data_IF_996294096956
#
_entry.id   IF_996294096956
#
_cell.length_a   1.000
_cell.length_b   1.000
_cell.length_c   1.000
_cell.angle_alpha   90.00
_cell.angle_beta   90.00
_cell.angle_gamma   90.00
#
_symmetry.space_group_name_H-M   'P 1'
#
loop_
_entity.id
_entity.type
_entity.pdbx_description
1 polymer ?
#
# COMPACT_ATOMS: atom_id res chain seq x y z
N UNK A 1 26.15 -17.42 0.26
CA UNK A 1 25.08 -16.08 1.04
C UNK A 1 24.42 -15.20 0.00
N UNK A 2 24.71 -15.31 -1.24
CA UNK A 2 23.33 -14.41 -2.19
C UNK A 2 22.51 -15.17 -1.62
N UNK A 3 21.92 -16.19 -2.18
CA UNK A 3 20.42 -16.67 -1.32
C UNK A 3 19.75 -16.25 -0.18
N UNK A 4 20.32 -16.27 0.79
CA UNK A 4 19.72 -16.11 2.08
C UNK A 4 19.54 -14.40 2.12
N UNK A 5 19.87 -13.55 1.44
CA UNK A 5 20.10 -12.10 1.02
C UNK A 5 18.82 -11.88 0.37
N UNK A 6 18.44 -12.22 -0.89
CA UNK A 6 17.59 -12.57 -1.60
C UNK A 6 16.07 -12.70 -1.21
N UNK A 7 16.32 -14.02 -0.43
CA UNK A 7 14.87 -14.37 0.96
C UNK A 7 14.63 -13.29 1.98
N UNK A 8 15.55 -13.10 2.40
CA UNK A 8 15.64 -12.13 3.32
C UNK A 8 15.11 -10.46 2.85
N UNK A 9 15.12 -9.96 1.84
CA UNK A 9 14.91 -9.00 0.76
C UNK A 9 13.23 -9.11 0.09
N UNK A 10 13.19 -10.13 -0.04
CA UNK A 10 11.85 -11.00 -0.50
C UNK A 10 10.58 -10.70 0.88
N UNK A 11 11.11 -11.16 1.91
CA UNK A 11 10.48 -11.15 3.33
C UNK A 11 9.62 -10.18 3.51
N UNK A 12 11.09 -9.19 3.78
CA UNK A 12 10.33 -7.48 4.03
C UNK A 12 9.72 -7.03 2.75
N UNK A 13 9.51 -7.39 1.65
CA UNK A 13 8.78 -7.05 0.71
C UNK A 13 7.53 -7.49 1.28
N UNK A 14 7.33 -8.56 1.40
CA UNK A 14 6.02 -9.27 1.43
C UNK A 14 5.41 -9.02 3.05
N UNK A 15 5.91 -8.55 3.31
CA UNK A 15 5.87 -8.42 4.72
C UNK A 15 5.08 -7.14 4.52
N UNK A 16 5.81 -5.96 4.31
CA UNK A 16 5.39 -4.56 3.89
C UNK A 16 4.15 -4.40 3.24
N UNK A 17 3.79 -5.42 1.88
CA UNK A 17 2.91 -5.56 1.16
C UNK A 17 1.53 -5.84 1.91
N UNK A 18 2.16 -7.01 2.94
CA UNK A 18 0.82 -7.74 3.79
C UNK A 18 0.34 -6.28 4.89
N UNK A 19 1.19 -5.20 5.27
CA UNK A 19 0.94 -4.67 6.17
C UNK A 19 -0.31 -3.46 5.68
N UNK A 20 0.28 -2.95 4.22
CA UNK A 20 0.20 -2.13 4.18
C UNK A 20 -1.49 -2.15 3.35
N UNK A 21 -1.81 -3.62 2.79
CA UNK A 21 -2.92 -4.20 1.81
C UNK A 21 -4.00 -4.56 3.42
N UNK A 22 -3.46 -5.27 4.33
CA UNK A 22 -3.98 -5.61 5.38
C UNK A 22 -4.58 -4.67 6.09
N UNK A 23 -3.66 -3.49 6.47
CA UNK A 23 -4.01 -2.62 6.56
C UNK A 23 -5.21 -1.45 6.39
N UNK A 24 -4.92 -1.20 5.14
CA UNK A 24 -6.20 -0.57 4.26
C UNK A 24 -7.07 -0.96 4.43
N UNK A 25 -7.50 -2.21 4.67
CA UNK A 25 -9.08 -3.27 4.96
C UNK A 25 -9.24 -3.14 6.31
N UNK A 26 -8.23 -3.63 7.41
CA UNK A 26 -8.53 -3.21 8.49
C UNK A 26 -9.04 -2.03 9.19
N UNK A 27 -8.46 -0.91 8.45
CA UNK A 27 -9.19 0.44 8.84
C UNK A 27 -10.54 0.73 7.72
N UNK A 28 -10.63 0.47 6.66
CA UNK A 28 -11.85 0.50 5.89
C UNK A 28 -13.12 -0.06 6.68
N UNK A 29 -12.74 -1.45 7.28
CA UNK A 29 -13.39 -1.93 8.35
C UNK A 29 -14.08 -1.09 9.79
N UNK A 30 -12.51 -0.92 10.69
CA UNK A 30 -12.84 -0.57 11.68
C UNK A 30 -13.37 0.95 11.78
N UNK A 31 -13.16 1.67 10.80
CA UNK A 31 -13.83 3.52 11.05
C UNK A 31 -15.01 3.12 11.13
N UNK A 32 -16.06 2.31 9.93
CA UNK A 32 -17.33 2.82 9.96
C UNK A 32 -17.77 1.92 11.51
N UNK A 33 -17.21 1.00 11.73
CA UNK A 33 -17.64 0.61 12.91
C UNK A 33 -17.45 1.21 14.53
N UNK A 34 -16.04 1.95 14.33
CA UNK A 34 -16.25 2.93 15.59
C UNK A 34 -17.16 3.98 15.59
N UNK A 35 -17.42 4.79 14.38
CA UNK A 35 -18.33 5.88 13.72
C UNK A 35 -19.37 5.66 14.37
N UNK A 36 -20.60 4.54 14.49
CA UNK A 36 -21.52 3.86 14.77
C UNK A 36 -21.44 3.50 16.41
N UNK A 37 -19.79 3.27 17.23
CA UNK A 37 -19.96 3.22 18.69
C UNK A 37 -19.68 4.43 19.07
N UNK A 38 -20.03 5.69 18.50
CA UNK A 38 -20.06 6.64 19.00
C UNK A 38 -18.42 7.35 19.27
N UNK A 39 -17.38 7.16 18.36
CA UNK A 39 -16.09 7.22 18.62
C UNK A 39 -15.96 8.28 17.90
N UNK A 40 -15.69 9.83 18.59
CA UNK A 40 -15.82 10.83 18.26
C UNK A 40 -14.60 10.91 17.39
N UNK A 41 -14.35 12.23 16.08
CA UNK A 41 -13.66 12.47 15.04
C UNK A 41 -12.11 12.41 15.32
N UNK A 42 -12.10 13.50 16.59
CA UNK A 42 -10.57 13.09 17.08
C UNK A 42 -10.03 11.70 17.70
N UNK A 43 -10.92 11.02 18.26
CA UNK A 43 -10.12 9.38 18.31
C UNK A 43 -9.80 8.87 16.78
N UNK A 44 -10.61 8.94 15.60
CA UNK A 44 -10.53 8.47 14.60
C UNK A 44 -8.98 8.66 14.45
N UNK A 45 -8.90 10.27 14.05
CA UNK A 45 -8.00 10.83 13.41
C UNK A 45 -6.46 10.74 13.98
N UNK A 46 -6.97 10.64 15.32
CA UNK A 46 -5.85 9.85 16.08
C UNK A 46 -5.13 8.53 15.80
N UNK A 47 -6.20 7.67 15.84
CA UNK A 47 -5.55 6.25 15.07
C UNK A 47 -5.70 6.47 13.55
N UNK A 48 -6.61 7.20 12.86
CA UNK A 48 -5.44 7.90 11.29
C UNK A 48 -4.11 8.26 10.75
N UNK A 49 -4.15 8.52 11.75
CA UNK A 49 -2.52 9.36 11.88
C UNK A 49 -1.63 8.86 11.85
N UNK A 50 -1.77 7.90 12.82
CA UNK A 50 -0.71 6.40 13.61
C UNK A 50 -0.51 5.30 12.90
N UNK A 51 -2.00 4.94 11.72
CA UNK A 51 -1.77 4.01 11.11
C UNK A 51 -1.31 4.52 9.66
N UNK A 52 -1.18 6.19 9.16
CA UNK A 52 -1.06 6.78 8.12
C UNK A 52 1.07 6.30 8.33
N UNK A 53 1.44 6.81 9.32
CA UNK A 53 3.02 6.47 9.88
C UNK A 53 3.35 5.08 9.50
N UNK A 54 2.52 3.94 9.73
CA UNK A 54 2.83 2.47 9.90
C UNK A 54 2.73 2.23 8.06
N UNK A 55 1.48 3.01 7.35
CA UNK A 55 1.33 2.45 5.92
C UNK A 55 2.27 3.33 5.47
N UNK A 56 2.88 4.80 5.66
CA UNK A 56 3.92 5.06 4.60
C UNK A 56 5.93 3.99 4.95
N UNK A 57 5.59 4.11 6.14
CA UNK A 57 7.33 2.87 6.43
C UNK A 57 6.67 1.79 5.67
N UNK A 58 5.46 1.35 5.37
CA UNK A 58 5.44 -0.51 4.85
C UNK A 58 5.52 0.05 3.17
N UNK A 59 5.35 1.22 2.57
CA UNK A 59 5.19 1.36 1.47
C UNK A 59 6.79 1.74 1.00
N UNK A 60 7.41 2.93 2.08
CA UNK A 60 8.44 2.70 1.80
C UNK A 60 9.82 1.55 1.53
N UNK A 61 9.45 0.64 2.50
CA UNK A 61 10.06 -1.06 2.56
C UNK A 61 9.59 -1.37 1.45
N UNK A 62 8.31 -1.56 1.22
CA UNK A 62 8.19 -1.81 -0.10
C UNK A 62 8.54 -1.68 -1.42
N UNK A 63 8.25 -1.01 -1.64
CA UNK A 63 9.43 -0.24 -3.18
C UNK A 63 10.49 0.03 -2.98
N UNK A 64 11.34 0.23 -1.78
CA UNK A 64 13.31 -0.23 -1.49
C UNK A 64 13.53 -1.56 -1.77
N UNK A 65 12.71 -2.48 -1.66
CA UNK A 65 12.70 -4.07 -1.54
C UNK A 65 12.55 -4.50 -2.95
N UNK A 66 11.55 -3.88 -3.55
CA UNK A 66 11.03 -3.81 -4.84
C UNK A 66 12.08 -4.03 -6.19
N UNK A 67 13.10 -2.35 -5.18
CA UNK A 67 14.00 -2.24 -6.36
C UNK A 67 14.78 -3.30 -6.34
N UNK A 68 15.58 -3.09 -5.17
CA UNK A 68 16.96 -4.21 -4.96
C UNK A 68 16.12 -5.35 -5.33
N UNK A 69 15.15 -5.98 -5.53
CA UNK A 69 15.24 -7.47 -6.13
C UNK A 69 15.16 -7.22 -7.67
N UNK A 70 14.69 -6.13 -8.20
CA UNK A 70 14.83 -6.08 -9.47
C UNK A 70 16.43 -6.13 -10.48
N UNK A 71 16.59 -5.30 -9.11
CA UNK A 71 18.58 -5.27 -9.73
C UNK A 71 19.48 -6.35 -9.18
N UNK A 72 18.61 -7.28 -8.12
CA UNK A 72 19.91 -8.59 -7.71
C UNK A 72 19.39 -9.41 -8.72
N UNK A 73 18.16 -9.54 -9.35
CA UNK A 73 17.90 -10.46 -10.04
C UNK A 73 17.95 -10.02 -11.43
N UNK A 74 18.45 -8.98 -12.08
CA UNK A 74 19.21 -8.31 -13.68
C UNK A 74 17.80 -9.05 -14.22
N UNK A 75 16.79 -8.25 -13.98
CA UNK A 75 15.42 -8.40 -14.34
C UNK A 75 15.42 -7.00 -15.48
N UNK A 76 15.13 -7.32 -16.41
CA UNK A 76 15.17 -6.12 -17.46
C UNK A 76 13.56 -5.79 -17.70
N UNK A 77 13.53 -4.34 -17.36
CA UNK A 77 12.02 -3.76 -17.26
C UNK A 77 11.24 -3.30 -18.68
N UNK A 78 12.52 -2.99 -19.28
CA UNK A 78 12.28 -3.06 -20.74
C UNK A 78 11.82 -4.20 -21.87
N UNK A 79 10.52 -4.29 -21.87
CA UNK A 79 10.07 -5.76 -23.02
C UNK A 79 9.65 -6.33 -22.09
N UNK A 80 9.60 -6.28 -20.38
CA UNK A 80 8.68 -7.42 -19.48
C UNK A 80 7.69 -6.26 -19.62
N UNK A 81 6.52 -6.88 -20.27
CA UNK A 81 5.42 -6.13 -20.45
C UNK A 81 4.46 -6.35 -18.57
N UNK A 82 4.86 -7.66 -18.13
CA UNK A 82 4.33 -7.90 -16.74
C UNK A 82 4.90 -6.95 -15.84
N UNK A 83 6.48 -6.78 -15.00
CA UNK A 83 6.70 -5.93 -14.79
C UNK A 83 6.39 -4.59 -14.61
N UNK A 84 6.67 -4.29 -16.04
CA UNK A 84 5.73 -2.83 -16.52
C UNK A 84 4.48 -2.49 -15.87
N UNK A 85 3.47 -3.53 -15.66
CA UNK A 85 2.24 -3.04 -15.48
C UNK A 85 2.16 -3.54 -14.15
N UNK A 86 3.33 -3.93 -13.24
CA UNK A 86 2.90 -3.68 -11.92
C UNK A 86 3.49 -2.65 -11.64
N UNK A 87 4.72 -2.05 -12.35
CA UNK A 87 5.41 -0.83 -11.63
C UNK A 87 4.49 -0.04 -12.15
N UNK A 88 3.30 0.59 -13.14
CA UNK A 88 2.44 1.20 -13.05
C UNK A 88 1.29 1.44 -12.25
N UNK A 89 1.09 0.34 -12.00
CA UNK A 89 -0.11 -0.26 -10.72
C UNK A 89 -0.06 0.30 -9.82
N UNK A 90 1.76 0.42 -9.33
CA UNK A 90 2.32 0.70 -7.92
C UNK A 90 2.30 2.18 -7.75
N UNK A 91 3.13 2.95 -9.10
CA UNK A 91 2.96 4.22 -9.48
C UNK A 91 1.53 4.88 -9.17
N UNK A 92 0.69 4.18 -10.00
CA UNK A 92 -0.91 5.28 -9.63
C UNK A 92 -1.10 5.36 -8.27
N UNK A 93 -0.97 3.84 -7.56
CA UNK A 93 -1.47 3.34 -6.45
C UNK A 93 -0.94 4.36 -4.80
N UNK A 94 0.41 4.78 -5.63
CA UNK A 94 1.38 5.56 -4.48
C UNK A 94 0.56 7.26 -4.98
N UNK A 95 0.58 7.88 -6.10
CA UNK A 95 -0.32 9.05 -6.34
C UNK A 95 -1.53 8.98 -5.49
N UNK A 96 -2.26 7.94 -6.11
CA UNK A 96 -3.51 7.81 -5.24
C UNK A 96 -3.75 8.25 -3.37
N UNK A 97 -2.62 7.08 -2.96
CA UNK A 97 -2.13 7.00 -1.66
C UNK A 97 -1.64 8.55 -1.05
N UNK A 98 -1.25 9.11 -1.93
CA UNK A 98 -0.79 10.30 -1.97
C UNK A 98 -1.61 11.60 -1.50
N UNK A 99 -2.71 11.84 -2.50
CA UNK A 99 -3.53 11.99 -2.94
C UNK A 99 -4.63 12.42 -1.59
N UNK A 100 -4.81 11.39 -1.43
CA UNK A 100 -5.93 10.46 -0.18
C UNK A 100 -5.58 11.95 1.03
N UNK A 101 -4.41 10.90 1.38
CA UNK A 101 -3.50 11.83 2.93
C UNK A 101 -3.64 13.32 2.42
N UNK A 102 -3.06 13.92 1.24
CA UNK A 102 -3.37 15.40 1.32
C UNK A 102 -4.52 16.14 1.59
N UNK A 103 -5.54 15.72 1.14
CA UNK A 103 -6.89 16.02 0.95
C UNK A 103 -7.65 15.46 2.04
N UNK A 104 -7.29 14.27 2.53
CA UNK A 104 -8.24 13.98 3.84
C UNK A 104 -8.90 14.79 5.01
N UNK A 105 -8.10 16.34 5.55
CA UNK A 105 -8.48 17.17 6.45
C UNK A 105 -9.57 18.01 5.96
N UNK A 106 -9.42 18.04 4.12
CA UNK A 106 -10.80 18.87 3.50
C UNK A 106 -11.85 18.18 2.63
N UNK A 107 -11.70 17.05 2.71
CA UNK A 107 -12.67 16.34 1.80
C UNK A 107 -13.41 15.88 2.59
N UNK A 108 -15.07 15.73 1.70
CA UNK A 108 -16.02 15.21 2.41
C UNK A 108 -15.71 13.33 2.68
N UNK A 109 -16.42 13.02 4.17
CA UNK A 109 -16.38 11.57 3.73
C UNK A 109 -16.22 10.49 2.68
N UNK A 110 -17.37 11.28 1.95
CA UNK A 110 -17.71 10.20 0.70
C UNK A 110 -16.48 10.09 -0.26
N UNK A 111 -15.67 11.25 -0.22
CA UNK A 111 -14.30 11.19 -1.60
C UNK A 111 -13.02 10.67 -0.81
N UNK A 112 -13.21 10.59 0.93
CA UNK A 112 -11.95 10.05 1.61
C UNK A 112 -12.54 8.78 1.47
N UNK A 113 -13.51 7.55 1.53
CA UNK A 113 -14.03 6.52 1.05
C UNK A 113 -13.75 5.54 0.09
N UNK A 114 -14.30 6.90 -1.29
CA UNK A 114 -13.65 6.62 -2.04
C UNK A 114 -12.20 6.39 -2.75
N UNK A 115 -11.79 7.51 -2.25
CA UNK A 115 -9.75 7.35 -2.29
C UNK A 115 -9.39 6.42 -1.91
N UNK A 116 -9.82 6.03 -0.64
CA UNK A 116 -9.17 4.43 -0.06
C UNK A 116 -9.83 3.44 -0.76
N UNK A 117 -10.84 3.35 -1.09
CA UNK A 117 -11.69 2.17 -1.88
C UNK A 117 -11.14 2.16 -3.39
N UNK A 118 -10.41 2.92 -3.65
CA UNK A 118 -9.68 2.62 -4.87
C UNK A 118 -8.22 2.51 -4.65
N UNK A 119 -7.51 2.74 -3.36
CA UNK A 119 -6.03 2.74 -2.73
C UNK A 119 -5.84 1.07 -2.66
N UNK A 120 -6.82 0.54 -2.42
CA UNK A 120 -7.24 -0.83 -1.99
C UNK A 120 -7.24 -1.56 -3.34
N UNK A 121 -8.48 -1.51 -3.96
CA UNK A 121 -8.40 -1.72 -5.71
C UNK A 121 -7.34 -2.30 -6.21
N UNK A 122 -6.37 -1.00 -6.33
CA UNK A 122 -4.76 -0.82 -6.85
C UNK A 122 -4.20 -1.82 -5.90
N UNK A 123 -4.08 -1.38 -4.61
CA UNK A 123 -2.99 -2.51 -4.24
C UNK A 123 -3.48 -4.27 -3.94
N UNK A 124 -4.96 -4.82 -4.54
CA UNK A 124 -5.01 -5.88 -4.71
C UNK A 124 -4.91 -5.90 -6.62
N UNK A 125 -4.97 -5.55 -7.18
CA UNK A 125 -4.70 -5.53 -8.36
C UNK A 125 -2.77 -5.49 -8.29
N UNK A 126 -2.19 -4.96 -7.66
CA UNK A 126 -1.13 -5.18 -7.32
C UNK A 126 -0.71 -6.64 -7.15
N UNK A 127 -1.04 -6.85 -6.06
CA UNK A 127 -0.56 -7.91 -5.56
C UNK A 127 -1.13 -9.39 -6.52
N UNK A 128 -2.64 -9.50 -7.44
CA UNK A 128 -3.26 -10.05 -8.26
C UNK A 128 -1.85 -10.32 -9.66
N UNK A 129 -1.58 -8.67 -10.16
CA UNK A 129 -0.62 -8.93 -11.09
C UNK A 129 0.80 -9.99 -10.51
N UNK A 130 1.09 -9.46 -9.27
CA UNK A 130 2.20 -10.46 -8.45
C UNK A 130 1.95 -12.13 -8.56
N UNK A 131 0.77 -12.53 -8.45
CA UNK A 131 1.14 -13.98 -8.22
C UNK A 131 0.22 -14.96 -9.71
N UNK A 132 0.07 -13.92 -10.23
CA UNK A 132 -0.05 -14.31 -11.60
C UNK A 132 1.12 -14.27 -12.97
N UNK A 133 2.06 -14.27 -11.99
CA UNK A 133 3.37 -14.38 -12.52
C UNK A 133 4.30 -15.33 -12.38
#
# INVERSE_FOLDING_TARGET
MSGVVNDVVRWFHLLAAAVWIGGSITVGALVPALRRAGATTEQIRAAARRFGVVAWTALAVSITTGIIQVARFHIMVRGNARLTLKLTLVGAAVVVTYVHQMTAARSRPAVRGALEGLSLVLALAILGAAVAL
#
